data_IF_509169555835
#
_entry.id   IF_509169555835
#
_cell.length_a   1.000
_cell.length_b   1.000
_cell.length_c   1.000
_cell.angle_alpha   90.00
_cell.angle_beta   90.00
_cell.angle_gamma   90.00
#
_symmetry.space_group_name_H-M   'P 1'
#
loop_
_entity.id
_entity.type
_entity.pdbx_description
1 polymer ?
#
# COMPACT_ATOMS: atom_id res chain seq x y z
N UNK A 1 22.71 3.23 1.31
CA UNK A 1 21.77 3.40 1.65
C UNK A 1 20.87 2.20 2.22
N UNK A 2 20.25 1.82 3.79
CA UNK A 2 19.14 1.11 3.25
C UNK A 2 17.47 1.46 2.15
N UNK A 3 17.26 0.58 1.46
CA UNK A 3 16.20 0.21 0.88
C UNK A 3 15.30 0.71 0.85
N UNK A 4 14.20 1.79 0.67
CA UNK A 4 12.24 2.07 1.51
C UNK A 4 11.67 1.03 0.92
N UNK A 5 11.03 0.54 1.78
CA UNK A 5 9.73 -1.01 1.04
C UNK A 5 8.72 -0.61 2.06
N UNK A 6 7.34 -0.50 1.28
CA UNK A 6 6.05 -0.61 1.51
C UNK A 6 5.74 -1.93 2.81
N UNK A 7 6.11 -2.86 2.39
CA UNK A 7 6.22 -3.85 3.49
C UNK A 7 5.36 -4.97 3.18
N UNK A 8 4.97 -4.82 1.55
CA UNK A 8 4.36 -5.98 0.39
C UNK A 8 4.98 -7.18 -0.36
N UNK A 9 5.25 -7.97 -0.66
CA UNK A 9 5.63 -9.01 -1.53
C UNK A 9 4.86 -9.00 -2.85
N UNK A 10 5.56 -8.67 -3.69
CA UNK A 10 4.71 -8.43 -5.25
C UNK A 10 5.56 -9.55 -6.49
N UNK A 11 4.54 -10.38 -7.46
CA UNK A 11 5.59 -10.77 -8.45
C UNK A 11 5.85 -9.61 -9.48
N UNK A 12 7.16 -9.96 -10.35
CA UNK A 12 7.87 -8.90 -11.17
C UNK A 12 8.27 -7.84 -9.96
N UNK A 13 8.45 -7.72 -8.15
CA UNK A 13 8.58 -6.26 -8.19
C UNK A 13 10.12 -5.89 -8.31
N UNK A 14 10.37 -5.24 -8.26
CA UNK A 14 12.32 -4.20 -8.24
C UNK A 14 12.53 -3.90 -7.41
N UNK A 15 12.25 -4.33 -6.07
CA UNK A 15 12.98 -4.62 -5.08
C UNK A 15 14.51 -4.79 -5.05
N UNK A 16 15.60 -5.81 -5.73
CA UNK A 16 16.09 -6.01 -6.11
C UNK A 16 17.23 -5.26 -6.51
N UNK A 17 16.32 -4.35 -7.73
CA UNK A 17 16.68 -3.62 -8.68
C UNK A 17 16.52 -2.33 -9.04
N UNK A 18 16.40 -1.70 -7.31
CA UNK A 18 16.50 -0.22 -7.08
C UNK A 18 17.10 0.70 -7.61
N UNK A 19 18.16 0.18 -7.02
CA UNK A 19 19.52 1.13 -7.41
C UNK A 19 20.53 0.91 -8.66
N UNK A 20 20.10 0.12 -9.49
CA UNK A 20 20.31 -0.34 -10.58
C UNK A 20 19.52 1.02 -11.60
N UNK A 21 17.94 0.79 -11.34
CA UNK A 21 16.61 1.57 -11.82
C UNK A 21 17.40 3.24 -11.48
N UNK A 22 18.01 3.54 -10.43
CA UNK A 22 17.68 4.71 -10.04
C UNK A 22 19.03 5.50 -10.65
N UNK A 23 20.02 4.51 -11.07
CA UNK A 23 20.83 5.13 -11.95
C UNK A 23 21.00 5.71 -13.38
N UNK A 24 19.54 5.46 -13.72
CA UNK A 24 18.98 5.61 -14.92
C UNK A 24 18.02 6.85 -15.11
N UNK A 25 17.33 6.87 -14.02
CA UNK A 25 16.54 8.35 -13.66
C UNK A 25 17.33 9.80 -13.61
N UNK A 26 17.30 10.52 -14.54
CA UNK A 26 17.47 11.52 -15.14
C UNK A 26 17.12 12.59 -14.00
N UNK A 27 17.28 13.76 -13.90
CA UNK A 27 16.63 15.08 -13.02
C UNK A 27 15.63 15.03 -13.70
N UNK A 28 14.11 15.47 -12.92
CA UNK A 28 13.20 15.92 -13.63
C UNK A 28 12.04 16.11 -12.38
N UNK A 29 11.42 17.35 -12.81
CA UNK A 29 10.43 17.84 -11.99
C UNK A 29 8.70 16.93 -11.88
N UNK A 30 9.00 16.21 -13.09
CA UNK A 30 7.58 15.44 -13.20
C UNK A 30 7.93 13.88 -12.95
N UNK A 31 7.29 12.61 -12.28
CA UNK A 31 7.55 11.76 -12.51
C UNK A 31 6.07 10.66 -12.33
N UNK A 32 6.16 10.12 -12.88
CA UNK A 32 4.65 9.34 -13.03
C UNK A 32 4.77 7.45 -13.28
N UNK A 33 4.61 6.97 -11.99
CA UNK A 33 4.54 5.27 -11.89
C UNK A 33 3.47 4.63 -12.22
N UNK A 34 2.70 4.46 -13.79
CA UNK A 34 1.78 4.02 -14.00
C UNK A 34 1.28 2.42 -13.72
N UNK A 35 2.27 1.36 -13.60
CA UNK A 35 2.09 0.18 -12.84
C UNK A 35 3.17 0.19 -11.10
N UNK A 36 2.59 0.99 -10.33
CA UNK A 36 3.62 1.34 -8.57
C UNK A 36 3.71 0.09 -8.27
N UNK A 37 2.80 -1.14 -8.22
CA UNK A 37 3.01 -2.28 -7.25
C UNK A 37 3.63 -1.97 -6.06
N UNK A 38 4.43 -2.43 -5.38
CA UNK A 38 4.80 -2.09 -3.67
C UNK A 38 5.41 -0.94 -3.97
N UNK A 39 5.61 0.73 -4.66
CA UNK A 39 6.38 1.57 -4.75
C UNK A 39 8.02 1.91 -4.33
N UNK A 40 8.42 0.76 -5.16
CA UNK A 40 9.74 0.45 -5.10
C UNK A 40 10.80 1.69 -5.67
N UNK A 41 10.34 2.29 -6.52
CA UNK A 41 11.29 2.82 -7.35
C UNK A 41 10.38 4.55 -6.75
N UNK A 42 9.44 5.01 -6.61
CA UNK A 42 8.89 6.14 -6.15
C UNK A 42 9.89 6.48 -4.41
N UNK A 43 9.28 4.93 -3.38
CA UNK A 43 9.61 5.47 -2.70
C UNK A 43 11.49 5.97 -2.52
N UNK A 44 12.05 5.18 -3.04
CA UNK A 44 13.64 5.18 -2.80
C UNK A 44 14.27 6.38 -3.92
N UNK A 45 13.56 6.84 -4.98
CA UNK A 45 14.05 8.06 -5.76
C UNK A 45 14.37 9.40 -5.01
N UNK A 46 15.20 10.23 -5.56
CA UNK A 46 15.05 11.37 -4.99
C UNK A 46 13.90 12.01 -4.92
N UNK A 47 13.45 12.97 -4.42
CA UNK A 47 12.18 13.64 -4.17
C UNK A 47 12.16 14.66 -5.57
N UNK A 48 10.88 14.72 -6.62
CA UNK A 48 10.77 15.94 -7.35
C UNK A 48 9.39 16.53 -7.25
N UNK A 49 9.19 17.44 -7.85
CA UNK A 49 7.99 18.56 -7.49
C UNK A 49 6.61 18.15 -7.74
N UNK A 50 6.54 17.10 -8.51
CA UNK A 50 5.01 16.23 -8.90
C UNK A 50 5.49 14.77 -9.34
N UNK A 51 5.15 14.05 -8.54
CA UNK A 51 5.02 12.18 -8.12
C UNK A 51 3.73 11.92 -8.42
N UNK A 52 3.01 11.19 -9.19
CA UNK A 52 2.26 10.31 -9.53
C UNK A 52 2.47 8.59 -9.65
N UNK A 53 1.80 8.21 -8.33
CA UNK A 53 1.68 6.40 -8.98
C UNK A 53 0.26 5.71 -8.62
N UNK A 54 0.04 5.30 -9.89
CA UNK A 54 -1.03 4.43 -10.62
C UNK A 54 -0.94 3.22 -10.25
N UNK A 55 -1.77 2.34 -10.01
CA UNK A 55 -1.92 0.40 -10.11
C UNK A 55 -3.19 0.32 -10.84
N UNK A 56 -3.85 -0.58 -11.03
CA UNK A 56 -5.13 -1.19 -11.21
C UNK A 56 -5.28 -1.75 -9.95
N UNK A 57 -4.73 -2.34 -9.22
CA UNK A 57 -5.00 -2.85 -7.74
C UNK A 57 -5.36 -2.36 -6.66
N UNK A 58 -6.82 -1.88 -6.67
CA UNK A 58 -7.32 -0.87 -5.47
C UNK A 58 -7.42 -1.74 -4.07
N UNK A 59 -6.73 -2.79 -3.91
CA UNK A 59 -6.55 -3.07 -2.46
C UNK A 59 -5.16 -2.57 -2.18
N UNK A 60 -4.03 -3.14 -2.85
CA UNK A 60 -2.58 -2.21 -2.39
C UNK A 60 -2.67 -0.54 -2.82
N UNK A 61 -3.71 -0.02 -3.43
CA UNK A 61 -3.83 1.52 -3.60
C UNK A 61 -4.62 1.96 -2.37
N UNK A 62 -5.17 0.84 -1.68
CA UNK A 62 -6.10 1.16 -0.48
C UNK A 62 -4.67 1.51 1.09
N UNK A 63 -4.20 0.39 0.60
CA UNK A 63 -3.04 -0.10 1.69
C UNK A 63 -1.94 0.56 1.69
N UNK A 64 -1.26 1.34 0.38
CA UNK A 64 -0.58 2.53 0.37
C UNK A 64 -0.62 3.63 0.62
N UNK A 65 -2.36 3.85 0.45
CA UNK A 65 -2.72 5.41 1.04
C UNK A 65 -2.78 4.93 2.55
N UNK A 66 -3.28 4.07 3.16
CA UNK A 66 -3.85 3.94 4.58
C UNK A 66 -2.32 4.23 5.51
N UNK A 67 -1.07 3.42 4.91
CA UNK A 67 0.27 3.46 5.48
C UNK A 67 0.75 4.71 5.56
N UNK A 68 -0.08 5.31 4.68
CA UNK A 68 0.51 7.30 4.66
C UNK A 68 -0.02 7.81 4.94
N UNK A 69 -1.05 7.68 5.32
CA UNK A 69 -2.22 8.76 6.38
C UNK A 69 -2.20 8.62 7.51
N UNK A 70 -2.48 6.92 8.00
CA UNK A 70 -3.04 5.93 9.03
C UNK A 70 -1.99 5.12 9.80
N UNK A 71 -0.85 5.79 9.85
CA UNK A 71 0.73 4.95 9.96
C UNK A 71 0.44 4.18 11.78
N UNK A 72 -0.28 4.81 12.50
CA UNK A 72 -0.79 4.65 13.74
C UNK A 72 -1.74 3.69 13.96
N UNK A 73 -3.00 3.80 13.44
CA UNK A 73 -4.11 3.35 13.54
C UNK A 73 -3.66 1.55 12.68
N UNK A 74 -2.77 2.05 11.86
CA UNK A 74 -2.41 0.37 10.78
C UNK A 74 -0.99 -0.20 12.00
N UNK A 75 -0.26 0.34 12.64
CA UNK A 75 0.16 0.08 13.66
C UNK A 75 -0.02 -1.00 14.97
N UNK A 76 -1.41 -0.01 15.50
CA UNK A 76 -2.12 -0.83 16.08
C UNK A 76 -3.12 -2.25 16.02
N UNK A 77 -3.28 -2.08 14.99
CA UNK A 77 -4.08 -3.68 14.08
C UNK A 77 -3.01 -4.64 13.98
N UNK A 78 -2.04 -4.07 13.47
CA UNK A 78 -0.79 -4.82 14.05
C UNK A 78 -0.24 -5.28 15.08
N UNK A 79 -0.58 -4.35 16.13
CA UNK A 79 0.08 -4.94 17.84
C UNK A 79 -1.18 -5.75 18.06
N UNK A 80 -2.47 -5.60 17.77
CA UNK A 80 -3.60 -5.93 18.57
C UNK A 80 -3.97 -7.68 17.93
N UNK A 81 -5.19 -7.57 17.96
CA UNK A 81 -5.76 -9.46 17.98
C UNK A 81 -5.44 -9.75 16.27
N UNK A 82 -5.30 -9.01 15.44
CA UNK A 82 -4.97 -9.33 14.46
C UNK A 82 -4.18 -9.21 13.71
N UNK A 83 -2.93 -8.90 14.95
CA UNK A 83 -1.27 -9.23 15.20
C UNK A 83 -1.02 -10.59 15.31
N UNK A 84 -2.25 -11.05 15.65
CA UNK A 84 -2.07 -12.59 15.72
C UNK A 84 -1.75 -13.57 14.52
N UNK A 85 -0.70 -14.43 14.12
CA UNK A 85 -0.27 -14.87 12.98
C UNK A 85 -1.25 -16.60 13.54
N UNK A 86 -1.96 -16.32 12.31
CA UNK A 86 -3.30 -17.49 12.42
C UNK A 86 -3.37 -17.72 10.93
N UNK A 87 -3.24 -19.13 10.66
CA UNK A 87 -4.35 -20.12 9.44
C UNK A 87 -5.61 -20.13 9.51
N UNK A 88 -6.03 -19.89 11.02
CA UNK A 88 -7.65 -20.49 10.90
C UNK A 88 -8.11 -18.52 10.73
N UNK A 89 -7.74 -17.24 10.85
CA UNK A 89 -7.82 -16.49 11.09
C UNK A 89 -7.91 -15.94 9.24
N UNK A 90 -6.33 -16.00 8.30
CA UNK A 90 -6.73 -16.59 7.07
C UNK A 90 -7.43 -16.66 6.44
N UNK A 91 -7.99 -17.79 6.93
CA UNK A 91 -8.49 -18.92 6.09
C UNK A 91 -10.43 -18.20 6.39
N UNK A 92 -10.38 -17.78 7.64
CA UNK A 92 -11.66 -16.64 8.00
C UNK A 92 -11.92 -15.56 6.94
N UNK A 93 -10.55 -15.02 6.63
CA UNK A 93 -10.85 -13.85 5.81
C UNK A 93 -10.84 -14.45 4.34
N UNK A 94 -10.08 -15.53 4.17
CA UNK A 94 -10.14 -15.98 2.89
C UNK A 94 -11.47 -16.79 2.45
N UNK A 95 -12.47 -17.31 3.40
CA UNK A 95 -14.04 -17.30 3.29
C UNK A 95 -14.97 -16.21 3.04
N UNK A 96 -14.57 -15.33 4.11
CA UNK A 96 -15.69 -14.33 3.97
C UNK A 96 -16.26 -14.41 5.44
N UNK A 97 -15.97 -14.88 6.24
CA UNK A 97 -16.53 -14.88 7.52
C UNK A 97 -15.68 -14.12 8.14
N UNK A 98 -14.87 -13.25 8.04
CA UNK A 98 -14.42 -12.03 8.32
C UNK A 98 -14.26 -11.17 7.35
N UNK A 99 -14.97 -9.67 7.40
CA UNK A 99 -15.09 -8.82 6.62
C UNK A 99 -14.53 -7.49 7.44
N UNK A 100 -13.42 -6.55 6.49
CA UNK A 100 -13.31 -5.28 7.14
C UNK A 100 -14.48 -4.62 7.26
N UNK A 101 -14.27 -3.72 8.17
CA UNK A 101 -15.19 -2.78 8.88
C UNK A 101 -14.62 -1.56 8.27
N UNK A 102 -13.88 -1.03 7.73
CA UNK A 102 -13.29 0.13 7.51
C UNK A 102 -11.93 -0.50 6.12
N UNK A 103 -11.51 0.90 5.25
CA UNK A 103 -10.42 1.26 4.79
C UNK A 103 -9.18 0.45 5.66
N UNK A 104 -9.13 1.01 6.61
CA UNK A 104 -7.62 0.76 7.86
C UNK A 104 -7.69 -0.93 7.87
N UNK A 105 -8.40 -1.39 8.32
CA UNK A 105 -8.65 -3.09 7.96
C UNK A 105 -8.80 -3.65 7.09
N UNK A 106 -9.28 -3.08 6.21
CA UNK A 106 -9.20 -3.68 4.50
C UNK A 106 -7.57 -3.54 3.78
N UNK A 107 -6.86 -2.84 4.15
CA UNK A 107 -5.60 -2.56 3.93
C UNK A 107 -4.85 -3.00 5.18
N UNK A 108 -5.14 -3.52 6.17
CA UNK A 108 -4.34 -4.66 7.29
C UNK A 108 -4.77 -6.09 6.68
N UNK A 109 -5.88 -6.28 6.15
CA UNK A 109 -6.30 -7.54 5.75
C UNK A 109 -5.51 -7.77 4.77
N UNK A 110 -5.36 -7.07 3.56
CA UNK A 110 -4.59 -7.14 2.30
C UNK A 110 -2.51 -7.31 2.81
N UNK A 111 -2.56 -6.76 3.83
CA UNK A 111 -1.23 -6.99 4.49
C UNK A 111 -1.13 -8.47 5.32
N UNK A 112 -1.94 -8.67 6.07
CA UNK A 112 -2.15 -10.02 6.61
C UNK A 112 -1.95 -11.43 5.79
N UNK A 113 -2.29 -10.92 4.67
CA UNK A 113 -3.00 -12.35 3.62
C UNK A 113 -1.55 -11.94 2.85
N UNK A 114 -1.27 -11.08 2.32
CA UNK A 114 0.37 -10.85 1.84
C UNK A 114 1.36 -11.39 2.28
N UNK A 115 1.61 -11.34 3.84
CA UNK A 115 2.54 -12.12 4.83
C UNK A 115 2.51 -13.42 4.97
N UNK A 116 1.14 -13.92 5.38
CA UNK A 116 1.00 -15.55 5.45
C UNK A 116 0.63 -16.22 4.24
N UNK A 117 0.16 -15.64 3.19
CA UNK A 117 -0.32 -16.56 1.98
C UNK A 117 1.80 -16.99 1.41
N UNK A 118 1.08 -18.59 0.56
CA UNK A 118 2.69 -18.16 -0.40
C UNK A 118 2.75 -17.51 -1.69
N UNK A 119 3.82 -16.89 -1.33
CA UNK A 119 4.45 -15.66 -2.73
C UNK A 119 3.80 -14.48 -2.38
N UNK A 120 2.98 -14.18 -1.29
CA UNK A 120 2.23 -12.99 -1.32
C UNK A 120 0.91 -13.02 -2.06
N UNK A 121 0.82 -14.04 -2.51
CA UNK A 121 -0.80 -14.86 -3.00
C UNK A 121 -1.99 -14.16 -3.07
N UNK A 122 -2.31 -12.89 -2.93
CA UNK A 122 -3.17 -11.96 -2.71
C UNK A 122 -4.25 -12.11 -4.45
N UNK A 123 -3.35 -12.68 -5.38
CA UNK A 123 -3.79 -12.60 -6.66
C UNK A 123 -4.41 -14.36 -6.89
N UNK A 124 -4.12 -15.22 -6.07
CA UNK A 124 -4.65 -16.37 -6.27
C UNK A 124 -5.40 -17.19 -5.41
N UNK A 125 -6.09 -16.41 -4.56
CA UNK A 125 -6.53 -16.94 -3.27
C UNK A 125 -7.85 -16.01 -3.66
N UNK A 126 -7.99 -14.65 -4.63
CA UNK A 126 -9.06 -14.64 -4.41
C UNK A 126 -9.69 -13.59 -5.32
N UNK A 127 -10.22 -13.96 -6.72
CA UNK A 127 -10.68 -13.11 -7.93
C UNK A 127 -11.13 -11.21 -7.76
N UNK A 128 -11.84 -11.64 -6.47
CA UNK A 128 -12.44 -10.24 -6.68
C UNK A 128 -12.72 -10.42 -4.72
N UNK A 129 -11.96 -9.66 -3.85
CA UNK A 129 -12.76 -9.51 -2.78
C UNK A 129 -14.16 -9.46 -2.39
N UNK A 130 -14.69 -10.07 -1.39
CA UNK A 130 -15.93 -9.99 -1.38
C UNK A 130 -16.49 -8.80 -0.83
N UNK A 131 -15.92 -7.62 -0.80
CA UNK A 131 -16.15 -6.16 0.15
C UNK A 131 -16.54 -5.18 -1.08
N UNK A 132 -17.93 -5.94 -1.73
CA UNK A 132 -18.48 -4.73 -2.37
C UNK A 132 -19.21 -4.00 -1.73
N UNK A 133 -18.76 -2.72 -1.80
CA UNK A 133 -19.94 -1.32 -1.31
C UNK A 133 -19.12 -0.89 0.13
N UNK A 134 -17.95 -0.84 0.53
CA UNK A 134 -17.01 -0.27 1.85
C UNK A 134 -16.69 1.17 0.23
N UNK A 135 -17.48 2.38 0.55
CA UNK A 135 -16.84 3.44 0.00
C UNK A 135 -16.18 3.87 0.45
N UNK A 136 -14.93 4.06 -0.27
CA UNK A 136 -13.39 4.40 -0.02
C UNK A 136 -13.49 5.92 1.54
N UNK A 137 -14.68 6.60 1.40
CA UNK A 137 -15.02 7.74 2.10
C UNK A 137 -15.48 7.02 3.51
N UNK A 138 -15.80 5.52 3.48
CA UNK A 138 -16.97 5.55 4.98
C UNK A 138 -16.25 4.47 5.53
N UNK A 139 -15.15 4.73 6.46
CA UNK A 139 -15.85 5.89 8.04
C UNK A 139 -14.48 5.88 8.73
N UNK A 140 -14.07 7.12 7.80
CA UNK A 140 -13.40 7.94 8.58
C UNK A 140 -12.93 9.46 7.91
N UNK A 141 -14.17 10.39 7.92
CA UNK A 141 -14.25 11.41 7.40
C UNK A 141 -13.32 12.03 6.70
N UNK A 142 -13.75 12.66 5.73
CA UNK A 142 -13.20 13.25 4.71
C UNK A 142 -12.26 12.38 3.74
N UNK A 143 -12.28 11.94 2.77
CA UNK A 143 -11.75 11.99 1.47
C UNK A 143 -11.20 13.12 0.86
N UNK A 144 -11.14 14.29 1.58
CA UNK A 144 -10.42 15.38 1.23
C UNK A 144 -9.50 14.84 0.51
N UNK A 145 -8.58 15.39 -0.22
CA UNK A 145 -7.58 15.12 -0.94
C UNK A 145 -6.71 16.45 0.11
N UNK A 146 -6.49 16.52 1.31
CA UNK A 146 -5.44 17.77 1.75
C UNK A 146 -4.42 17.55 0.77
N UNK A 147 -4.43 17.98 -0.31
CA UNK A 147 -3.53 18.66 -0.51
C UNK A 147 -2.80 19.60 0.42
N UNK A 148 -2.18 18.99 1.62
CA UNK A 148 -1.16 19.25 2.68
C UNK A 148 -0.34 20.17 1.23
N UNK A 149 -0.47 21.01 1.21
CA UNK A 149 -0.03 22.34 0.56
C UNK A 149 1.46 22.06 0.90
N UNK A 150 2.32 21.81 -0.29
CA UNK A 150 3.91 21.53 -0.07
C UNK A 150 4.31 22.63 0.47
N UNK A 151 4.20 23.31 1.75
CA UNK A 151 4.54 24.51 2.75
C UNK A 151 6.22 23.86 2.55
N UNK A 152 6.60 24.30 1.25
CA UNK A 152 8.12 24.32 1.31
C UNK A 152 8.32 24.92 -0.13
N UNK A 153 7.91 26.17 -0.81
CA UNK A 153 8.01 27.34 -0.81
C UNK A 153 9.60 28.38 -0.12
N UNK A 154 10.30 27.47 -0.77
CA UNK A 154 12.00 28.35 -0.38
C UNK A 154 12.10 27.89 -2.37
N UNK A 155 11.50 28.74 -2.83
CA UNK A 155 12.34 28.71 -4.27
C UNK A 155 13.59 29.46 -4.04
N UNK A 156 14.83 29.44 -4.86
CA UNK A 156 16.52 29.59 -4.79
C UNK A 156 16.38 30.99 -4.22
#
# INVERSE_FOLDING_TARGET
MAKLSAGVSQIGGKFRLVNTILNYIPYHEFYLEPFLGAAWILLNKPRCRYECGNDLNSELINYLLVIREYPKEFDELKQGVFGLVSQEICNRIVRGDLVPRNNIERAYFYYYLNKLTFGGGIWMVRKEPPYKGIDPTDQAGKFEMKTKGFTGISNP
#
